data_IF_299891455199
#
_entry.id   IF_299891455199
#
_cell.length_a   1.000
_cell.length_b   1.000
_cell.length_c   1.000
_cell.angle_alpha   90.00
_cell.angle_beta   90.00
_cell.angle_gamma   90.00
#
_symmetry.space_group_name_H-M   'P 1'
#
loop_
_entity.id
_entity.type
_entity.pdbx_description
1 polymer ?
#
# COMPACT_ATOMS: atom_id res chain seq x y z
N UNK A 1 15.57 -2.84 3.05
CA UNK A 1 14.66 -2.58 4.49
C UNK A 1 13.23 -2.76 4.17
N UNK A 2 12.41 -2.90 5.37
CA UNK A 2 11.47 -3.56 5.25
C UNK A 2 10.66 -2.44 6.09
N UNK A 3 9.20 -1.88 5.29
CA UNK A 3 8.35 -1.11 5.55
C UNK A 3 6.75 -1.62 6.05
N UNK A 4 6.84 -1.32 7.33
CA UNK A 4 5.28 -1.77 8.09
C UNK A 4 4.42 -0.86 7.35
N UNK A 5 3.26 -2.13 7.03
CA UNK A 5 1.46 -1.55 6.94
C UNK A 5 0.74 -0.93 7.99
N UNK A 6 0.28 -0.26 8.69
CA UNK A 6 -0.74 -0.57 9.99
C UNK A 6 -2.16 0.11 9.38
N UNK A 7 -2.97 -0.41 9.81
CA UNK A 7 -4.33 -0.27 9.44
C UNK A 7 -4.62 0.98 10.83
N UNK A 8 -5.19 2.10 10.75
CA UNK A 8 -5.30 2.63 11.56
C UNK A 8 -4.03 3.44 11.97
N UNK A 9 -4.71 4.31 13.22
CA UNK A 9 -3.31 5.34 13.40
C UNK A 9 -3.62 5.36 14.74
N UNK A 10 -2.42 6.25 15.35
CA UNK A 10 -2.43 6.21 16.59
C UNK A 10 -1.64 5.34 17.67
N UNK A 11 -2.75 5.45 19.06
CA UNK A 11 -2.84 4.39 20.19
C UNK A 11 -3.20 2.68 19.36
N UNK A 12 -4.49 3.19 18.86
CA UNK A 12 -5.07 2.11 18.00
C UNK A 12 -4.78 1.09 16.81
N UNK A 13 -3.80 1.55 15.95
CA UNK A 13 -3.36 1.00 14.88
C UNK A 13 -3.15 -0.51 15.16
N UNK A 14 -2.93 -1.14 14.01
CA UNK A 14 -2.86 -2.75 14.71
C UNK A 14 -2.10 -2.95 13.33
N UNK A 15 -0.75 -3.52 13.11
CA UNK A 15 0.03 -3.82 11.94
C UNK A 15 -0.27 -5.02 11.50
N UNK A 16 -0.86 -4.44 10.04
CA UNK A 16 -1.37 -5.48 8.94
C UNK A 16 -0.54 -6.37 8.22
N UNK A 17 0.81 -5.89 7.30
CA UNK A 17 1.43 -6.76 6.81
C UNK A 17 2.71 -5.77 6.81
N UNK A 18 3.52 -5.86 5.80
CA UNK A 18 4.90 -5.56 5.37
C UNK A 18 5.56 -5.61 4.11
N UNK A 19 5.97 -4.67 3.58
CA UNK A 19 7.02 -4.59 2.00
C UNK A 19 8.30 -4.92 2.39
N UNK A 20 8.43 -5.66 1.70
CA UNK A 20 9.97 -5.96 1.95
C UNK A 20 10.79 -6.12 0.53
N UNK A 21 11.72 -5.66 -0.36
CA UNK A 21 12.67 -6.18 -1.37
C UNK A 21 11.38 -6.80 -2.37
N UNK A 22 10.44 -5.84 -2.59
CA UNK A 22 9.38 -6.29 -3.97
C UNK A 22 8.30 -6.60 -3.77
N UNK A 23 8.36 -7.60 -2.63
CA UNK A 23 7.01 -8.04 -2.31
C UNK A 23 6.51 -7.27 -0.91
N UNK A 24 5.12 -7.62 -1.39
CA UNK A 24 3.57 -6.66 -0.28
C UNK A 24 3.33 -8.34 1.17
N UNK A 25 3.35 -8.63 1.91
CA UNK A 25 3.36 -9.54 2.49
C UNK A 25 2.02 -9.41 3.45
N UNK A 26 1.44 -10.30 3.93
CA UNK A 26 -0.14 -10.29 4.82
C UNK A 26 0.81 -10.60 6.02
N UNK A 27 0.38 -10.03 7.49
CA UNK A 27 1.01 -10.44 8.41
C UNK A 27 2.62 -10.03 8.51
N UNK A 28 3.05 -10.06 9.78
CA UNK A 28 4.74 -9.80 9.98
C UNK A 28 5.25 -11.45 11.00
N UNK A 29 6.40 -10.70 10.40
CA UNK A 29 7.70 -12.20 11.28
C UNK A 29 7.80 -13.34 10.24
N UNK A 30 7.52 -14.29 11.35
CA UNK A 30 7.82 -15.84 10.60
C UNK A 30 6.26 -15.88 9.49
N UNK A 31 5.32 -15.80 10.43
CA UNK A 31 4.29 -16.37 9.56
C UNK A 31 3.55 -15.28 9.11
N UNK A 32 4.63 -14.38 8.14
CA UNK A 32 4.06 -13.28 6.83
C UNK A 32 3.89 -14.50 5.73
N UNK A 33 2.49 -13.95 4.62
CA UNK A 33 2.87 -14.69 3.39
C UNK A 33 2.46 -13.54 2.58
N UNK A 34 3.13 -14.14 1.49
CA UNK A 34 3.20 -13.02 0.40
C UNK A 34 1.85 -12.58 -0.13
N UNK A 35 1.40 -11.76 -0.86
CA UNK A 35 -0.02 -11.57 -1.41
C UNK A 35 0.16 -10.75 -2.85
N UNK A 36 1.37 -9.88 -3.09
CA UNK A 36 1.57 -8.96 -3.96
C UNK A 36 2.99 -8.77 -4.08
N UNK A 37 3.03 -7.71 -5.04
CA UNK A 37 4.46 -6.99 -5.69
C UNK A 37 4.30 -5.95 -5.63
N UNK A 38 5.36 -5.35 -5.85
CA UNK A 38 5.84 -3.94 -6.54
C UNK A 38 6.73 -3.55 -6.76
N UNK A 39 6.65 -2.96 -7.99
CA UNK A 39 7.88 -2.12 -8.80
C UNK A 39 7.65 -0.98 -9.51
N UNK A 40 8.35 -0.08 -9.60
CA UNK A 40 8.95 1.05 -10.41
C UNK A 40 6.98 1.98 -10.22
N UNK A 41 6.28 2.03 -8.81
CA UNK A 41 5.49 2.83 -9.00
C UNK A 41 4.36 2.02 -9.31
N UNK A 42 4.48 0.57 -9.49
CA UNK A 42 3.08 -0.51 -9.74
C UNK A 42 2.91 -1.53 -8.42
N UNK A 43 1.61 -1.50 -8.17
CA UNK A 43 1.83 -2.59 -7.00
C UNK A 43 0.60 -3.86 -8.20
N UNK A 44 1.17 -4.69 -7.77
CA UNK A 44 0.41 -6.51 -8.54
C UNK A 44 -0.21 -7.14 -7.42
N UNK A 45 -1.46 -7.96 -7.73
CA UNK A 45 -1.75 -8.64 -6.86
C UNK A 45 -1.22 -9.97 -7.33
N UNK A 46 -0.66 -10.77 -6.39
CA UNK A 46 0.03 -11.90 -6.87
C UNK A 46 1.86 -11.41 -6.96
N UNK A 47 2.38 -12.97 -7.25
CA UNK A 47 3.91 -12.43 -7.84
C UNK A 47 4.40 -13.41 -8.71
N UNK A 48 5.60 -13.37 -9.11
CA UNK A 48 5.99 -14.24 -10.01
C UNK A 48 5.16 -13.82 -11.67
N UNK A 49 5.27 -15.33 -12.17
CA UNK A 49 4.50 -14.77 -13.35
C UNK A 49 2.93 -15.16 -13.83
N UNK A 50 1.95 -15.03 -12.34
CA UNK A 50 0.68 -15.05 -12.56
C UNK A 50 0.17 -13.41 -11.58
N UNK A 51 1.08 -12.22 -11.49
CA UNK A 51 0.64 -11.18 -10.55
C UNK A 51 -0.25 -10.44 -12.23
N UNK A 52 -1.06 -9.93 -11.35
CA UNK A 52 -2.00 -9.36 -12.24
C UNK A 52 -1.99 -7.68 -11.88
N UNK A 53 -1.50 -6.30 -12.50
CA UNK A 53 -1.52 -5.03 -11.89
C UNK A 53 -2.65 -4.23 -11.59
N UNK A 54 -2.84 -3.98 -10.07
CA UNK A 54 -4.16 -3.50 -9.88
C UNK A 54 -3.76 -1.95 -9.06
N UNK A 55 -3.17 -1.53 -9.37
CA UNK A 55 -2.80 0.22 -9.44
C UNK A 55 -1.21 0.79 -9.49
N UNK A 56 -1.26 1.87 -9.34
CA UNK A 56 -0.03 2.38 -9.11
C UNK A 56 0.05 3.71 -7.86
N UNK A 57 1.49 3.77 -7.62
CA UNK A 57 1.46 5.68 -6.84
C UNK A 57 2.74 6.13 -7.27
N UNK A 58 2.51 7.32 -6.97
CA UNK A 58 3.52 8.15 -7.33
C UNK A 58 3.29 9.55 -6.26
N UNK A 59 3.88 10.32 -6.11
CA UNK A 59 3.79 11.57 -5.15
C UNK A 59 3.00 11.98 -4.94
N UNK A 60 2.86 11.15 -3.82
CA UNK A 60 2.01 11.25 -2.79
C UNK A 60 0.23 10.22 -2.74
N UNK A 61 -0.10 10.24 -4.22
CA UNK A 61 -1.19 9.29 -4.51
C UNK A 61 -1.08 8.24 -4.88
N UNK A 62 -2.09 7.42 -5.02
CA UNK A 62 -2.07 5.98 -5.21
C UNK A 62 -3.47 6.05 -5.91
N UNK A 63 -3.14 5.35 -7.11
CA UNK A 63 -4.44 4.93 -8.18
C UNK A 63 -4.70 3.97 -8.42
N UNK A 64 -6.05 3.21 -8.12
CA UNK A 64 -6.50 2.24 -9.01
C UNK A 64 -6.54 1.83 -10.60
N UNK A 65 -6.11 0.66 -10.51
CA UNK A 65 -5.73 0.88 -12.29
C UNK A 65 -4.81 1.14 -12.60
N UNK A 66 -4.38 1.26 -13.93
CA UNK A 66 -3.28 2.02 -14.43
C UNK A 66 -3.32 2.60 -15.98
N UNK A 67 -2.22 3.19 -16.43
CA UNK A 67 -2.42 3.91 -17.82
C UNK A 67 -3.95 4.66 -17.77
N UNK A 68 -4.66 5.06 -18.75
CA UNK A 68 -5.44 6.33 -19.04
C UNK A 68 -6.49 5.66 -18.00
N UNK A 69 -6.74 4.76 -17.40
CA UNK A 69 -7.69 4.52 -17.07
C UNK A 69 -7.90 4.80 -15.43
N UNK A 70 -6.76 4.83 -14.99
CA UNK A 70 -6.19 5.16 -13.44
C UNK A 70 -7.24 5.72 -12.92
N UNK A 71 -8.12 5.18 -11.67
CA UNK A 71 -8.60 6.79 -10.92
C UNK A 71 -7.73 6.65 -9.37
N UNK A 72 -7.96 7.65 -9.34
CA UNK A 72 -7.09 8.29 -8.04
C UNK A 72 -7.97 7.88 -6.92
N UNK A 73 -7.83 6.82 -5.38
CA UNK A 73 -8.27 6.47 -4.71
C UNK A 73 -7.51 7.02 -3.70
N UNK A 74 -6.75 7.27 -2.87
CA UNK A 74 -6.17 7.83 -1.63
C UNK A 74 -5.12 8.45 -1.91
N UNK A 75 -4.24 9.22 -0.90
CA UNK A 75 -2.80 9.68 -0.73
C UNK A 75 -2.18 8.82 0.55
N UNK A 76 -0.55 9.51 0.46
CA UNK A 76 0.07 9.38 1.48
C UNK A 76 1.19 10.43 2.19
N UNK A 77 1.14 11.00 3.33
CA UNK A 77 2.55 11.97 3.24
C UNK A 77 2.86 11.39 4.80
N UNK A 78 4.04 11.66 5.39
CA UNK A 78 4.52 11.56 6.50
C UNK A 78 4.36 10.23 7.41
N UNK A 79 3.88 9.31 6.94
CA UNK A 79 3.65 7.92 7.30
C UNK A 79 2.38 7.81 7.54
N UNK A 80 1.61 8.58 7.19
CA UNK A 80 0.14 8.52 7.17
C UNK A 80 -0.36 8.02 6.01
N UNK A 81 -1.80 7.43 5.98
CA UNK A 81 -2.28 6.72 4.78
C UNK A 81 -3.90 7.06 4.50
N UNK A 82 -3.65 7.70 3.62
CA UNK A 82 -5.57 8.34 3.47
C UNK A 82 -6.22 7.54 2.47
N UNK A 83 -7.63 7.65 2.47
CA UNK A 83 -8.42 7.47 1.63
C UNK A 83 -9.07 8.59 1.08
N UNK A 84 -9.16 8.54 -0.38
CA UNK A 84 -10.00 10.27 -1.21
C UNK A 84 -8.43 10.62 -1.27
N UNK A 85 -8.74 11.62 -1.38
CA UNK A 85 -7.62 13.08 -1.35
C UNK A 85 -8.54 14.10 -1.17
N UNK A 86 -7.33 15.26 -1.15
CA UNK A 86 -8.02 16.73 -1.18
C UNK A 86 -8.27 16.88 0.51
N UNK A 87 -9.71 17.97 0.76
CA UNK A 87 -10.65 18.09 1.92
C UNK A 87 -11.28 16.80 2.40
N UNK A 88 -11.45 16.02 1.56
CA UNK A 88 -12.08 15.04 2.06
C UNK A 88 -11.42 14.10 2.31
N UNK A 89 -10.24 13.79 2.26
CA UNK A 89 -9.63 12.98 3.13
C UNK A 89 -9.71 11.70 4.08
N UNK A 90 -9.83 10.93 3.99
CA UNK A 90 -10.02 10.11 5.62
C UNK A 90 -8.41 9.42 5.86
N UNK A 91 -7.90 9.51 7.18
CA UNK A 91 -6.86 8.65 7.38
C UNK A 91 -7.27 7.11 7.61
N UNK A 92 -6.73 6.67 7.05
CA UNK A 92 -7.18 4.53 7.10
C UNK A 92 -6.29 3.49 7.88
N UNK A 93 -4.59 4.45 8.04
CA UNK A 93 -3.88 3.90 8.24
C UNK A 93 -2.63 4.84 8.07
N UNK A 94 -1.55 3.90 8.68
CA UNK A 94 -0.18 4.45 8.88
C UNK A 94 1.22 3.64 8.20
N UNK A 95 2.30 4.12 8.00
CA UNK A 95 3.26 2.89 7.69
C UNK A 95 4.56 3.61 8.06
N UNK A 96 5.24 2.90 8.30
CA UNK A 96 6.97 2.97 8.93
C UNK A 96 7.78 2.18 8.10
N UNK A 97 8.79 3.17 7.33
CA UNK A 97 10.09 2.95 6.63
C UNK A 97 9.74 3.26 5.31
N UNK A 98 10.96 2.60 3.91
CA UNK A 98 11.23 3.84 3.48
C UNK A 98 10.28 3.63 1.91
N UNK A 99 9.54 2.21 1.75
CA UNK A 99 9.06 2.29 0.91
C UNK A 99 7.53 2.51 1.24
N UNK A 100 6.80 3.89 1.28
CA UNK A 100 5.74 4.51 1.78
C UNK A 100 4.72 4.34 0.72
N UNK A 101 5.07 5.14 -0.56
CA UNK A 101 4.08 4.90 -1.89
C UNK A 101 3.05 3.02 -2.27
N UNK A 102 4.58 2.14 -1.73
CA UNK A 102 3.92 0.82 -1.92
C UNK A 102 3.08 0.44 -0.53
N UNK A 103 3.89 0.74 0.41
CA UNK A 103 2.73 0.69 1.75
C UNK A 103 1.60 1.05 1.54
N UNK A 104 1.39 2.32 1.62
CA UNK A 104 0.21 3.23 0.90
C UNK A 104 -0.80 2.03 -0.11
N UNK A 105 0.10 2.05 -0.98
CA UNK A 105 -0.83 1.29 -2.24
C UNK A 105 -1.49 -0.64 -1.59
N UNK A 106 -0.34 -0.86 -1.07
CA UNK A 106 -1.19 -1.86 -0.49
C UNK A 106 -2.20 -2.14 0.45
N UNK A 107 -2.13 -0.50 1.49
CA UNK A 107 -3.14 -0.91 2.14
C UNK A 107 -4.69 -0.35 1.12
N UNK A 108 -4.54 0.41 0.24
CA UNK A 108 -5.99 0.68 -0.01
C UNK A 108 -6.22 -0.07 -1.09
N UNK A 109 -5.26 -0.96 -1.71
CA UNK A 109 -5.80 -1.82 -2.70
C UNK A 109 -5.90 -3.47 -2.55
N UNK A 110 -4.72 -3.94 -1.78
CA UNK A 110 -4.68 -5.24 -1.06
C UNK A 110 -5.38 -5.87 0.31
N UNK A 111 -5.20 -4.49 0.57
CA UNK A 111 -6.04 -4.80 2.32
C UNK A 111 -7.08 -4.33 2.78
N UNK A 112 -7.39 -3.25 2.11
CA UNK A 112 -8.72 -2.48 2.68
C UNK A 112 -10.18 -2.76 1.39
N UNK A 113 -9.45 -3.58 0.56
CA UNK A 113 -10.21 -3.96 -0.71
C UNK A 113 -11.57 -4.57 -0.27
#
# INVERSE_FOLDING_TARGET
>A
MATDIYSGYGWGRTQVGICDGGGIYSGYGWGRTQIGSYSDGCVYSGYGWGRTQVGSYSNGEVYSGYGWGRTQVGSYSDGCIYSGYGWGKTQIGSYSGPDDGAAAAALLLLFEK
#
